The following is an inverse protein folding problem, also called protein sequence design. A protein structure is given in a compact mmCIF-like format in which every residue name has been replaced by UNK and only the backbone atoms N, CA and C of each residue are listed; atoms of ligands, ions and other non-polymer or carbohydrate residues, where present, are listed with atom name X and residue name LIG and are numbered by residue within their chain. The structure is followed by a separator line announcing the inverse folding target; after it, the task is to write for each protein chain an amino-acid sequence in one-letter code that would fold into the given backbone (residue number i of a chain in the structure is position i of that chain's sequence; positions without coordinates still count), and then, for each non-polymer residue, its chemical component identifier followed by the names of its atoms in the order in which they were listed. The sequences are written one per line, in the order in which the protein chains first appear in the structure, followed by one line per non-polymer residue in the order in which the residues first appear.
data_IF_804745748946
#
_entry.id   IF_804745748946
#
_cell.length_a   1.000
_cell.length_b   1.000
_cell.length_c   1.000
_cell.angle_alpha   90.00
_cell.angle_beta   90.00
_cell.angle_gamma   90.00
#
_symmetry.space_group_name_H-M   'P 1'
#
loop_
_entity.id
_entity.type
_entity.pdbx_description
1 polymer ?
#
# COMPACT_ATOMS: atom_id res chain seq x y z
N UNK A 1 -11.06 42.78 16.34
CA UNK A 1 -10.44 43.78 14.98
C UNK A 1 -10.09 42.42 14.73
N UNK A 2 -10.18 42.37 13.25
CA UNK A 2 -9.88 41.36 12.47
C UNK A 2 -8.58 40.45 12.25
N UNK A 3 -7.72 39.90 12.25
CA UNK A 3 -6.63 39.28 11.61
C UNK A 3 -6.95 37.96 11.14
N UNK A 4 -7.10 38.59 9.46
CA UNK A 4 -7.47 37.59 8.55
C UNK A 4 -5.59 37.88 7.81
N UNK A 5 -4.63 36.97 8.09
CA UNK A 5 -3.62 36.67 7.57
C UNK A 5 -3.18 34.73 8.22
N UNK A 6 -2.79 34.14 7.79
CA UNK A 6 -1.83 34.19 6.70
C UNK A 6 -2.38 32.82 5.43
N UNK A 7 -2.50 33.32 4.22
CA UNK A 7 -2.78 32.83 3.05
C UNK A 7 -1.77 31.46 3.02
N UNK A 8 -2.29 30.53 2.65
CA UNK A 8 -1.88 29.53 1.55
C UNK A 8 -0.06 29.22 0.97
N UNK A 9 0.57 28.20 1.73
CA UNK A 9 1.71 28.04 1.09
C UNK A 9 1.76 26.26 1.49
N UNK A 10 1.11 25.81 2.24
CA UNK A 10 1.06 23.84 2.16
C UNK A 10 1.01 23.19 0.97
N UNK A 11 0.33 23.06 0.03
CA UNK A 11 -0.02 22.88 -1.44
C UNK A 11 1.00 22.81 -2.77
N UNK A 12 2.10 23.23 -2.18
CA UNK A 12 3.24 23.53 -3.82
C UNK A 12 4.18 22.04 -4.30
N UNK A 13 4.08 21.47 -3.18
CA UNK A 13 4.78 19.86 -3.15
C UNK A 13 4.39 18.97 -3.65
N UNK A 14 2.90 18.96 -3.43
CA UNK A 14 1.92 18.20 -4.35
C UNK A 14 1.96 18.23 -5.76
N UNK A 15 1.96 19.24 -6.42
CA UNK A 15 2.10 19.16 -7.62
C UNK A 15 3.16 18.68 -8.33
N UNK A 16 4.56 18.73 -7.83
CA UNK A 16 5.52 18.08 -8.18
C UNK A 16 4.95 16.76 -8.48
N UNK A 17 5.06 16.25 -9.58
CA UNK A 17 4.40 14.70 -10.01
C UNK A 17 5.81 13.78 -9.98
N UNK A 18 6.10 14.13 -8.81
CA UNK A 18 7.56 12.97 -8.42
C UNK A 18 7.06 11.57 -8.48
N UNK A 19 6.80 11.08 -9.69
CA UNK A 19 5.76 9.98 -9.56
C UNK A 19 7.83 9.28 -9.76
N UNK A 20 7.63 8.19 -8.77
CA UNK A 20 8.91 6.98 -8.63
C UNK A 20 8.83 6.26 -9.68
N UNK A 21 8.06 5.95 -10.53
CA UNK A 21 7.96 5.16 -11.70
C UNK A 21 7.90 5.86 -13.12
N UNK A 22 9.29 5.31 -14.01
CA UNK A 22 8.82 6.22 -14.66
C UNK A 22 8.26 5.46 -15.99
N UNK A 23 7.40 6.33 -16.81
CA UNK A 23 5.93 5.92 -17.90
C UNK A 23 6.78 4.91 -18.71
N UNK A 24 5.65 3.72 -18.55
CA UNK A 24 6.71 2.18 -19.63
C UNK A 24 6.10 2.10 -20.33
N UNK A 25 6.25 2.90 -21.46
CA UNK A 25 5.21 3.65 -22.59
C UNK A 25 5.88 2.58 -24.19
N UNK A 26 6.89 1.38 -23.64
CA UNK A 26 7.27 0.56 -25.01
C UNK A 26 6.19 -0.38 -24.98
N UNK A 27 5.24 -0.69 -24.03
CA UNK A 27 4.64 -1.48 -23.83
C UNK A 27 3.36 -1.68 -24.94
N UNK A 28 3.12 -2.51 -26.45
CA UNK A 28 1.99 -2.58 -26.85
C UNK A 28 0.88 -2.65 -25.89
N UNK A 29 0.35 -2.91 -24.54
CA UNK A 29 -0.32 -3.18 -23.52
C UNK A 29 -0.56 -1.29 -23.17
N UNK A 30 -1.90 -1.12 -23.19
CA UNK A 30 -2.33 -0.06 -21.79
C UNK A 30 -2.31 -0.37 -20.80
N UNK A 31 -2.09 0.03 -19.77
CA UNK A 31 -2.03 -0.40 -18.20
C UNK A 31 -2.80 0.57 -17.72
N UNK A 32 -3.65 0.09 -16.52
CA UNK A 32 -4.39 1.38 -15.87
C UNK A 32 -3.25 2.44 -15.55
N UNK A 33 -3.29 3.77 -15.48
CA UNK A 33 -2.18 4.64 -15.01
C UNK A 33 -3.14 5.28 -13.86
N UNK A 34 -2.61 5.81 -12.87
CA UNK A 34 -3.08 6.96 -11.62
C UNK A 34 -2.56 6.10 -10.28
N UNK A 35 -3.30 6.54 -9.03
CA UNK A 35 -3.26 6.02 -8.51
C UNK A 35 -3.42 4.84 -7.75
N UNK A 36 -2.73 3.75 -6.85
CA UNK A 36 -3.08 2.43 -7.06
C UNK A 36 -3.30 1.43 -7.90
N UNK A 37 -2.92 2.09 -9.46
CA UNK A 37 -3.09 1.29 -10.67
C UNK A 37 -1.27 0.08 -10.62
N UNK A 38 -0.54 0.44 -9.87
CA UNK A 38 0.53 -0.57 -9.43
C UNK A 38 0.65 -1.47 -8.80
N UNK A 39 -0.25 -1.31 -7.92
CA UNK A 39 -0.70 -1.86 -6.44
C UNK A 39 -0.79 -3.86 -7.36
N UNK A 40 -0.46 -4.59 -6.48
CA UNK A 40 -0.84 -6.12 -6.82
C UNK A 40 -2.42 -6.70 -6.20
N UNK A 41 -2.98 -5.47 -5.38
CA UNK A 41 -4.07 -5.82 -4.69
C UNK A 41 -5.25 -4.61 -4.77
N UNK A 42 -6.16 -4.36 -4.04
CA UNK A 42 -6.91 -3.30 -4.34
C UNK A 42 -7.01 -3.08 -2.77
N UNK A 43 -6.57 -1.58 -2.34
CA UNK A 43 -6.92 -0.92 -1.42
C UNK A 43 -8.53 -0.22 -1.26
N UNK A 44 -8.66 0.05 -2.18
CA UNK A 44 -10.67 0.18 -2.17
C UNK A 44 -11.76 -0.41 -1.64
N UNK A 45 -11.42 -1.98 -1.56
CA UNK A 45 -11.97 -3.25 -1.35
C UNK A 45 -12.82 -2.52 0.13
N UNK A 46 -14.29 -2.86 0.45
CA UNK A 46 -14.73 -2.87 1.78
C UNK A 46 -13.76 -3.98 2.80
N UNK A 47 -13.21 -4.60 2.55
CA UNK A 47 -12.88 -5.84 3.11
C UNK A 47 -10.89 -5.33 3.51
N UNK A 48 -10.70 -4.53 3.01
CA UNK A 48 -9.35 -4.21 3.00
C UNK A 48 -8.34 -4.32 4.12
N UNK A 49 -9.17 -3.80 5.04
CA UNK A 49 -8.57 -3.99 6.36
C UNK A 49 -8.65 -5.36 7.11
N UNK A 50 -9.20 -6.35 6.84
CA UNK A 50 -9.78 -7.52 7.15
C UNK A 50 -8.53 -7.97 6.62
N UNK A 51 -8.50 -8.09 5.03
CA UNK A 51 -7.53 -8.79 4.06
C UNK A 51 -6.14 -8.47 4.81
N UNK A 52 -5.79 -6.99 4.56
CA UNK A 52 -4.15 -6.08 5.29
C UNK A 52 -3.69 -6.94 6.77
N UNK A 53 -4.64 -7.38 7.74
CA UNK A 53 -4.34 -7.57 8.94
C UNK A 53 -4.03 -9.25 9.22
N UNK A 54 -5.16 -10.18 7.96
CA UNK A 54 -5.08 -11.27 8.08
C UNK A 54 -3.52 -11.55 7.38
N UNK A 55 -3.49 -10.97 6.21
CA UNK A 55 -2.02 -11.04 5.41
C UNK A 55 -1.09 -10.94 6.59
N UNK A 56 -0.97 -9.84 7.33
CA UNK A 56 0.32 -9.32 8.23
C UNK A 56 0.43 -10.20 9.65
N UNK A 57 -0.79 -10.98 9.77
CA UNK A 57 -0.81 -11.94 11.62
C UNK A 57 -0.46 -13.00 10.51
N UNK A 58 -0.67 -13.63 9.70
CA UNK A 58 -0.33 -14.87 9.27
C UNK A 58 1.02 -14.87 8.47
N UNK A 59 1.86 -13.85 8.34
CA UNK A 59 3.35 -13.52 7.80
C UNK A 59 4.01 -13.73 9.12
N UNK A 60 3.57 -12.94 10.18
CA UNK A 60 3.94 -12.90 11.71
C UNK A 60 3.83 -13.98 12.45
N UNK A 61 3.04 -15.32 12.33
CA UNK A 61 2.71 -16.09 13.25
C UNK A 61 2.98 -17.42 12.42
N UNK A 62 3.14 -17.50 11.22
CA UNK A 62 3.39 -18.95 10.33
C UNK A 62 4.63 -18.96 11.04
N UNK A 63 6.06 -18.69 11.35
CA UNK A 63 6.59 -19.59 11.97
C UNK A 63 7.05 -19.91 13.57
N UNK A 64 6.48 -18.97 14.47
CA UNK A 64 5.71 -19.73 15.32
C UNK A 64 4.59 -20.96 15.57
N UNK A 65 3.93 -20.79 14.59
CA UNK A 65 2.64 -22.17 14.34
C UNK A 65 3.63 -23.38 13.73
N UNK A 66 4.62 -23.26 13.17
CA UNK A 66 5.71 -24.28 12.68
C UNK A 66 6.09 -24.78 13.27
N UNK A 67 7.26 -23.61 14.36
CA UNK A 67 7.75 -24.22 15.68
C UNK A 67 7.01 -24.77 16.56
N UNK A 68 5.89 -24.79 16.65
CA UNK A 68 4.93 -25.49 17.73
C UNK A 68 4.35 -27.04 16.71
N UNK A 69 4.67 -26.99 15.59
CA UNK A 69 3.87 -27.74 15.02
C UNK A 69 5.27 -28.87 14.87
N UNK A 70 6.04 -28.48 14.87
CA UNK A 70 7.49 -29.22 15.08
C UNK A 70 7.88 -29.60 16.09
N UNK A 71 7.41 -29.14 17.67
CA UNK A 71 7.25 -29.93 18.34
C UNK A 71 6.41 -30.95 19.15
N UNK A 72 5.70 -31.30 18.40
CA UNK A 72 4.11 -32.00 18.44
C UNK A 72 4.36 -33.14 17.36
N UNK A 73 5.20 -32.75 16.28
CA UNK A 73 5.82 -34.19 15.08
C UNK A 73 6.54 -35.24 15.91
N UNK A 74 5.67 -36.25 15.79
CA UNK A 74 6.78 -38.02 16.13
C UNK A 74 7.67 -37.77 15.11
N UNK A 75 8.92 -37.77 15.11
CA UNK A 75 9.72 -38.36 15.08
C UNK A 75 9.64 -39.68 13.45
#
# INVERSE_FOLDING_TARGET
MLSRAATRTASQVARRGFHTTRPRMSSPYHYPEGPYSNLPFNPRSKWFGAGYWSFMATGFFLPFGIAVYQTYKTQ
#
